data_IF_655235279950
#
_entry.id   IF_655235279950
#
_cell.length_a   1.000
_cell.length_b   1.000
_cell.length_c   1.000
_cell.angle_alpha   90.00
_cell.angle_beta   90.00
_cell.angle_gamma   90.00
#
_symmetry.space_group_name_H-M   'P 1'
#
loop_
_entity.id
_entity.type
_entity.pdbx_description
1 polymer ?
#
# COMPACT_ATOMS: atom_id res chain seq x y z
N UNK A 1 24.28 -2.15 8.87
CA UNK A 1 23.68 -1.07 7.71
C UNK A 1 24.20 -1.66 6.24
N UNK A 2 22.84 -1.47 5.57
CA UNK A 2 23.26 -2.20 4.30
C UNK A 2 23.91 -0.60 3.77
N UNK A 3 25.09 -0.61 3.62
CA UNK A 3 25.79 0.62 2.70
C UNK A 3 25.11 1.00 1.37
N UNK A 4 24.69 0.51 0.53
CA UNK A 4 24.33 0.93 -0.46
C UNK A 4 23.60 2.21 -0.19
N UNK A 5 23.05 2.15 0.64
CA UNK A 5 22.34 3.35 0.77
C UNK A 5 22.68 4.75 0.89
N UNK A 6 23.85 4.81 1.55
CA UNK A 6 25.12 5.80 1.86
C UNK A 6 25.29 6.38 0.48
N UNK A 7 25.27 5.83 -0.51
CA UNK A 7 25.48 6.05 -2.06
C UNK A 7 24.55 5.93 -3.14
N UNK A 8 23.10 5.82 -2.39
CA UNK A 8 22.25 5.78 -3.24
C UNK A 8 21.69 6.79 -4.39
N UNK A 9 21.40 6.84 -5.89
CA UNK A 9 20.82 7.69 -6.38
C UNK A 9 19.96 7.38 -7.00
N UNK A 10 18.57 7.63 -6.46
CA UNK A 10 17.25 6.97 -6.70
C UNK A 10 16.90 7.74 -8.12
N UNK A 11 15.92 6.65 -9.15
CA UNK A 11 14.82 7.04 -10.46
C UNK A 11 13.88 6.97 -9.59
N UNK A 12 12.80 7.83 -9.32
CA UNK A 12 11.62 7.34 -8.78
C UNK A 12 10.55 7.19 -10.45
N UNK A 13 10.18 5.63 -10.64
CA UNK A 13 9.18 5.22 -12.01
C UNK A 13 7.66 5.47 -11.54
N UNK A 14 6.77 6.49 -12.24
CA UNK A 14 5.13 5.79 -12.05
C UNK A 14 5.08 5.36 -13.35
N UNK A 15 4.95 3.92 -13.00
CA UNK A 15 4.89 2.75 -13.87
C UNK A 15 3.96 2.89 -15.05
N UNK A 16 3.19 3.47 -15.03
CA UNK A 16 1.79 3.66 -16.01
C UNK A 16 2.27 4.58 -17.28
N UNK A 17 3.12 5.40 -17.36
CA UNK A 17 3.78 6.73 -17.89
C UNK A 17 4.98 6.58 -18.12
N UNK A 18 5.52 5.27 -17.55
CA UNK A 18 7.04 5.05 -17.81
C UNK A 18 7.40 4.77 -19.26
N UNK A 19 7.42 3.49 -19.53
CA UNK A 19 7.66 2.54 -20.53
C UNK A 19 6.39 1.53 -20.68
N UNK A 20 5.68 1.49 -22.03
CA UNK A 20 4.59 0.70 -22.50
C UNK A 20 5.71 -0.98 -23.34
N UNK A 21 6.05 -1.87 -23.22
CA UNK A 21 6.41 -2.89 -23.74
C UNK A 21 5.58 -3.39 -24.60
N UNK A 22 4.00 -3.44 -24.78
CA UNK A 22 2.64 -4.91 -25.07
C UNK A 22 2.29 -4.03 -26.17
N UNK A 23 2.25 -2.61 -26.17
CA UNK A 23 1.40 -1.70 -27.34
C UNK A 23 -0.09 -0.90 -26.59
N UNK A 24 -0.28 -1.20 -25.33
CA UNK A 24 -1.90 -1.32 -24.65
C UNK A 24 -1.86 0.10 -24.35
N UNK A 25 -1.06 1.03 -24.15
CA UNK A 25 -0.74 2.56 -24.01
C UNK A 25 -0.56 2.90 -22.57
N UNK A 26 -0.48 1.49 -22.23
CA UNK A 26 0.19 2.00 -20.46
C UNK A 26 1.52 1.34 -20.46
N UNK A 27 2.44 2.19 -19.36
CA UNK A 27 3.84 1.71 -19.24
C UNK A 27 3.99 0.44 -18.36
N UNK A 28 5.04 -0.34 -18.42
CA UNK A 28 4.71 -1.90 -17.48
C UNK A 28 6.04 -2.64 -17.20
N UNK A 29 5.72 -3.31 -16.37
CA UNK A 29 7.15 -3.75 -15.53
C UNK A 29 8.07 -4.41 -16.49
N UNK A 30 8.06 -4.99 -17.43
CA UNK A 30 8.49 -5.50 -18.49
C UNK A 30 9.13 -4.50 -19.23
N UNK A 31 8.48 -3.47 -19.41
CA UNK A 31 9.06 -2.16 -20.14
C UNK A 31 10.24 -1.58 -18.84
N UNK A 32 9.64 -1.56 -17.65
CA UNK A 32 10.60 -0.78 -17.16
C UNK A 32 12.22 -1.82 -17.20
N UNK A 33 12.09 -2.89 -17.31
CA UNK A 33 13.31 -4.21 -17.66
C UNK A 33 13.95 -3.56 -18.68
N UNK A 34 13.61 -3.35 -19.76
CA UNK A 34 13.81 -2.53 -21.11
C UNK A 34 14.95 -1.64 -21.14
N UNK A 35 14.24 -0.79 -19.63
CA UNK A 35 15.09 0.59 -19.18
C UNK A 35 16.24 0.69 -18.29
N UNK A 36 16.10 -0.71 -17.69
CA UNK A 36 17.36 -0.82 -16.69
C UNK A 36 18.57 0.08 -17.19
N UNK A 37 19.32 -0.02 -18.19
CA UNK A 37 20.19 0.13 -18.59
C UNK A 37 20.58 1.81 -19.32
N UNK A 38 19.01 2.54 -19.86
CA UNK A 38 19.38 3.46 -19.86
C UNK A 38 19.90 4.59 -17.99
N UNK A 39 18.43 3.99 -17.05
CA UNK A 39 18.54 4.57 -16.16
C UNK A 39 19.83 4.38 -15.58
N UNK A 40 20.79 3.06 -15.41
CA UNK A 40 22.03 2.73 -15.30
C UNK A 40 22.92 4.10 -15.87
N UNK A 41 22.71 4.14 -17.03
CA UNK A 41 23.46 5.02 -18.28
C UNK A 41 23.17 6.80 -17.05
N UNK A 42 22.17 7.04 -16.61
CA UNK A 42 22.23 8.28 -16.19
C UNK A 42 22.99 8.43 -14.69
N UNK A 43 23.46 7.32 -14.35
CA UNK A 43 24.31 7.31 -12.82
C UNK A 43 23.13 6.79 -11.55
N UNK A 44 22.11 6.34 -12.13
CA UNK A 44 21.17 5.94 -10.90
C UNK A 44 21.33 4.58 -10.66
N UNK A 45 21.44 3.97 -9.24
CA UNK A 45 21.87 2.96 -8.31
C UNK A 45 20.68 2.07 -7.94
N UNK A 46 19.58 2.96 -7.44
CA UNK A 46 18.66 2.67 -7.10
C UNK A 46 17.41 3.51 -7.56
N UNK A 47 15.94 2.45 -7.94
CA UNK A 47 14.45 2.39 -8.34
C UNK A 47 14.26 2.70 -7.39
N UNK A 48 12.70 3.80 -7.32
CA UNK A 48 11.83 3.63 -6.06
C UNK A 48 10.39 3.63 -7.29
N UNK A 49 9.86 2.18 -7.59
CA UNK A 49 8.38 2.37 -7.95
C UNK A 49 7.33 3.00 -6.95
N UNK A 50 6.44 3.75 -7.77
CA UNK A 50 5.58 4.25 -7.26
C UNK A 50 3.93 2.71 -7.24
N UNK A 51 3.30 3.16 -6.14
CA UNK A 51 2.45 1.52 -6.09
C UNK A 51 2.21 1.05 -7.73
N UNK A 52 2.70 -0.48 -7.60
CA UNK A 52 2.21 -1.20 -8.75
C UNK A 52 1.41 -2.46 -8.58
N UNK A 53 0.80 -2.39 -7.34
CA UNK A 53 -0.30 -3.87 -6.93
C UNK A 53 -1.65 -3.63 -7.38
N UNK A 54 -2.69 -4.41 -6.80
CA UNK A 54 -3.58 -4.93 -7.20
C UNK A 54 -4.30 -3.41 -6.81
N UNK A 55 -4.72 -2.52 -7.77
CA UNK A 55 -6.03 -1.35 -7.58
C UNK A 55 -6.74 -1.33 -8.09
N UNK A 56 -7.97 -0.69 -7.93
CA UNK A 56 -9.09 -0.07 -8.46
C UNK A 56 -8.63 1.44 -9.46
N UNK A 57 -7.10 1.75 -9.16
CA UNK A 57 -6.68 2.83 -9.67
C UNK A 57 -7.77 4.18 -9.68
N UNK A 58 -8.57 4.28 -8.34
CA UNK A 58 -9.32 5.72 -7.87
C UNK A 58 -8.28 6.69 -7.60
N UNK A 59 -7.08 6.57 -6.97
CA UNK A 59 -6.18 7.20 -6.68
C UNK A 59 -4.97 6.46 -7.21
N UNK A 60 -4.78 6.20 -8.52
CA UNK A 60 -4.24 5.80 -8.98
C UNK A 60 -2.62 5.11 -8.99
N UNK A 61 -3.40 3.47 -8.25
CA UNK A 61 -2.73 2.86 -7.37
C UNK A 61 -2.09 3.29 -6.45
N UNK A 62 -2.87 3.86 -5.18
CA UNK A 62 -2.27 3.94 -3.74
C UNK A 62 -3.29 3.66 -3.35
N UNK A 63 -4.89 3.24 -3.71
CA UNK A 63 -6.01 2.46 -3.57
C UNK A 63 -5.50 1.33 -3.66
N UNK A 64 -4.87 0.31 -3.28
CA UNK A 64 -4.51 -1.04 -2.95
C UNK A 64 -5.58 -1.75 -2.31
N UNK A 65 -6.18 -2.76 -3.37
CA UNK A 65 -6.60 -4.24 -2.95
C UNK A 65 -6.24 -5.36 -2.87
N UNK A 66 -4.98 -5.44 -2.94
CA UNK A 66 -4.25 -6.51 -2.87
C UNK A 66 -2.62 -6.53 -2.84
N UNK A 67 -1.99 -6.22 -1.84
CA UNK A 67 -0.62 -5.66 -1.50
C UNK A 67 0.19 -6.84 -2.00
N UNK A 68 -0.14 -7.58 -2.17
CA UNK A 68 0.46 -9.24 -2.48
C UNK A 68 0.57 -9.85 -4.09
N UNK A 69 0.21 -8.77 -4.71
CA UNK A 69 -0.90 -9.29 -5.99
C UNK A 69 -0.15 -7.58 -6.82
N UNK A 70 0.40 -8.23 -7.93
CA UNK A 70 1.13 -6.69 -9.00
C UNK A 70 -0.40 -6.41 -9.60
N UNK A 71 -0.66 -5.56 -10.30
CA UNK A 71 -2.03 -5.00 -11.22
C UNK A 71 -1.56 -5.53 -12.15
N UNK A 72 -2.86 -6.46 -12.55
CA UNK A 72 -2.92 -7.31 -14.16
C UNK A 72 -2.47 -6.41 -15.19
N UNK A 73 -2.46 -4.76 -15.30
CA UNK A 73 -2.06 -3.80 -16.03
C UNK A 73 -0.73 -3.31 -16.20
N UNK A 74 0.31 -3.81 -15.39
CA UNK A 74 1.63 -3.83 -14.95
C UNK A 74 2.21 -4.86 -15.58
N UNK A 75 1.56 -6.41 -15.16
CA UNK A 75 1.80 -7.54 -15.36
C UNK A 75 1.93 -8.56 -14.41
N UNK A 76 2.79 -9.06 -14.02
CA UNK A 76 2.95 -10.36 -13.12
C UNK A 76 3.65 -10.55 -11.91
N UNK A 77 3.54 -11.03 -11.28
CA UNK A 77 3.97 -11.36 -9.62
C UNK A 77 5.59 -11.67 -10.53
N UNK A 78 5.21 -12.74 -11.42
CA UNK A 78 6.77 -13.28 -11.98
C UNK A 78 7.72 -11.93 -12.43
N UNK A 79 6.83 -10.96 -13.30
CA UNK A 79 7.45 -9.81 -13.63
C UNK A 79 8.20 -8.66 -12.61
N UNK A 80 7.45 -8.89 -11.48
CA UNK A 80 8.03 -8.15 -10.67
C UNK A 80 9.08 -8.28 -9.93
N UNK A 81 9.90 -10.15 -9.82
CA UNK A 81 10.36 -10.46 -9.22
C UNK A 81 11.79 -10.65 -10.34
N UNK A 82 11.70 -10.67 -11.66
CA UNK A 82 12.28 -10.69 -12.78
C UNK A 82 12.70 -9.18 -12.99
N UNK A 83 12.26 -8.20 -12.50
CA UNK A 83 12.59 -6.81 -12.18
C UNK A 83 13.70 -6.66 -11.25
N UNK A 84 13.54 -7.44 -10.29
CA UNK A 84 14.20 -7.12 -9.25
C UNK A 84 15.63 -7.90 -9.37
N UNK A 85 15.92 -9.43 -9.87
CA UNK A 85 16.82 -9.88 -10.88
C UNK A 85 17.63 -9.29 -11.80
N UNK A 86 17.08 -8.71 -12.90
CA UNK A 86 17.66 -7.46 -13.53
C UNK A 86 18.27 -6.66 -13.37
N UNK A 87 17.41 -5.57 -12.28
CA UNK A 87 18.03 -4.60 -11.67
C UNK A 87 19.65 -5.35 -10.69
N UNK A 88 19.40 -6.14 -10.05
CA UNK A 88 20.52 -6.66 -9.61
C UNK A 88 21.70 -6.92 -10.13
N UNK A 89 21.08 -7.71 -11.05
CA UNK A 89 22.52 -8.16 -12.19
C UNK A 89 23.39 -6.42 -12.79
N UNK A 90 22.55 -5.57 -12.41
CA UNK A 90 23.34 -4.57 -12.84
C UNK A 90 24.20 -3.85 -11.73
N UNK A 91 23.85 -4.11 -10.75
CA UNK A 91 24.35 -3.17 -9.67
C UNK A 91 23.50 -2.02 -9.09
N UNK A 92 22.02 -2.52 -9.26
CA UNK A 92 21.12 -1.44 -9.15
C UNK A 92 20.01 -2.58 -8.02
N UNK A 93 19.63 -1.33 -6.88
CA UNK A 93 18.61 -1.66 -6.49
C UNK A 93 16.95 -1.55 -6.41
N UNK A 94 15.86 -1.76 -5.70
CA UNK A 94 14.39 -1.83 -6.41
C UNK A 94 13.41 -1.74 -5.13
N UNK A 95 13.32 -0.17 -4.71
CA UNK A 95 12.49 -0.33 -3.60
C UNK A 95 10.42 -0.11 -4.06
N UNK A 96 9.58 -0.14 -3.29
CA UNK A 96 8.57 -0.48 -3.46
C UNK A 96 7.39 0.56 -2.59
N UNK A 97 6.65 1.46 -3.27
CA UNK A 97 6.21 2.24 -2.18
C UNK A 97 4.90 1.36 -1.49
N UNK A 98 5.17 1.34 0.28
CA UNK A 98 4.31 0.88 0.71
C UNK A 98 3.21 1.73 1.04
N UNK A 99 2.10 1.47 1.20
CA UNK A 99 1.17 2.56 1.34
C UNK A 99 0.34 1.78 2.86
N UNK A 100 0.93 2.27 3.84
CA UNK A 100 0.43 1.51 5.24
C UNK A 100 -1.03 2.29 5.97
N UNK A 101 -1.47 3.09 5.42
CA UNK A 101 -2.34 3.87 5.82
C UNK A 101 -3.23 3.50 5.90
N UNK A 102 -3.80 3.30 4.78
CA UNK A 102 -5.45 2.54 4.34
C UNK A 102 -5.44 1.81 3.10
N UNK A 103 -6.68 1.20 3.04
CA UNK A 103 -6.21 -0.14 1.57
C UNK A 103 -7.38 0.80 0.60
N UNK A 104 -8.02 0.12 -0.04
CA UNK A 104 -9.04 0.24 -0.88
C UNK A 104 -9.96 -0.06 -0.60
N UNK A 105 -11.02 0.55 -0.42
CA UNK A 105 -12.54 -0.17 -0.26
C UNK A 105 -12.59 -1.74 -0.72
N UNK A 106 -12.20 -1.69 -1.84
CA UNK A 106 -12.40 -2.88 -2.40
C UNK A 106 -11.54 -4.64 -2.35
N UNK A 107 -10.43 -3.94 -1.12
CA UNK A 107 -9.28 -4.94 -0.32
C UNK A 107 -10.49 -6.12 0.29
N UNK A 108 -10.26 -6.84 0.53
CA UNK A 108 -10.75 -8.29 0.69
C UNK A 108 -10.75 -7.73 2.99
N UNK A 109 -10.17 -7.27 3.44
CA UNK A 109 -9.63 -6.62 4.84
C UNK A 109 -10.88 -5.73 4.70
N UNK A 110 -10.92 -5.09 3.77
CA UNK A 110 -12.37 -3.97 4.06
C UNK A 110 -13.06 -4.60 3.95
N UNK A 111 -13.56 -5.41 3.09
CA UNK A 111 -14.92 -5.78 2.67
C UNK A 111 -15.49 -7.27 4.07
N UNK A 112 -14.56 -7.92 4.64
CA UNK A 112 -14.90 -8.10 5.75
C UNK A 112 -15.21 -7.34 7.57
N UNK A 113 -14.38 -6.29 7.54
CA UNK A 113 -14.48 -5.61 8.40
C UNK A 113 -15.80 -4.70 7.93
N UNK A 114 -16.06 -4.17 7.01
CA UNK A 114 -17.29 -4.17 6.67
C UNK A 114 -18.65 -4.24 6.76
N UNK A 115 -18.75 -5.80 7.37
CA UNK A 115 -19.60 -6.65 7.48
C UNK A 115 -20.21 -6.32 9.08
N UNK A 116 -21.67 -6.71 9.52
CA UNK A 116 -22.70 -6.53 10.08
C UNK A 116 -22.02 -7.32 11.40
N UNK A 117 -21.83 -8.47 11.11
CA UNK A 117 -21.42 -9.29 12.39
C UNK A 117 -19.75 -9.11 12.69
N UNK A 118 -19.17 -9.05 13.91
CA UNK A 118 -17.85 -9.46 14.29
C UNK A 118 -17.23 -10.41 14.07
N UNK A 119 -16.16 -10.22 13.43
CA UNK A 119 -14.89 -10.92 12.83
C UNK A 119 -13.50 -10.46 12.75
N UNK A 120 -12.80 -11.57 12.65
CA UNK A 120 -10.88 -11.04 12.24
C UNK A 120 -10.47 -10.06 11.75
N UNK A 121 -11.35 -9.20 11.24
CA UNK A 121 -10.98 -8.02 10.94
C UNK A 121 -11.65 -6.95 11.55
N UNK A 122 -12.90 -6.93 12.08
CA UNK A 122 -13.75 -5.84 12.86
C UNK A 122 -13.02 -5.05 13.40
N UNK A 123 -11.62 -5.04 14.19
CA UNK A 123 -10.79 -3.81 14.69
C UNK A 123 -9.76 -3.25 13.64
N UNK A 124 -9.89 -3.71 12.22
CA UNK A 124 -8.69 -3.44 10.85
C UNK A 124 -8.88 -1.97 10.66
N UNK A 125 -9.70 -1.61 10.66
CA UNK A 125 -9.79 -0.29 10.43
C UNK A 125 -10.84 0.21 11.58
N UNK A 126 -10.61 1.45 10.80
CA UNK A 126 -11.01 2.87 12.33
C UNK A 126 -12.42 3.21 11.98
N UNK A 127 -13.37 2.58 12.74
CA UNK A 127 -14.83 2.39 13.01
C UNK A 127 -15.07 3.07 14.45
N UNK A 128 -16.16 3.78 14.17
CA UNK A 128 -17.05 4.00 15.28
C UNK A 128 -18.14 2.98 15.75
N UNK A 129 -18.39 3.16 17.19
CA UNK A 129 -19.40 1.98 17.58
C UNK A 129 -20.75 2.57 17.38
N UNK A 130 -21.41 3.81 16.51
CA UNK A 130 -22.25 4.51 15.85
C UNK A 130 -22.54 5.11 14.53
N UNK A 131 -23.04 4.99 13.85
CA UNK A 131 -22.97 5.44 12.63
C UNK A 131 -23.41 7.05 12.84
N UNK A 132 -23.70 7.33 13.65
CA UNK A 132 -23.98 9.08 13.87
C UNK A 132 -22.92 9.57 14.88
N UNK A 133 -22.02 8.62 15.09
CA UNK A 133 -20.85 9.32 15.75
C UNK A 133 -19.86 9.64 14.51
N UNK A 134 -19.18 10.79 14.45
CA UNK A 134 -18.39 11.23 13.57
C UNK A 134 -16.70 10.70 13.85
N UNK A 135 -15.96 10.65 12.73
CA UNK A 135 -14.54 10.10 13.28
C UNK A 135 -13.52 11.17 12.02
N UNK A 136 -14.12 11.77 11.41
CA UNK A 136 -13.36 12.78 10.64
C UNK A 136 -12.57 13.65 11.33
N UNK A 137 -13.27 13.56 12.78
CA UNK A 137 -12.43 14.84 13.97
C UNK A 137 -10.77 14.94 14.27
N UNK A 138 -10.79 13.18 13.97
CA UNK A 138 -9.70 12.40 14.51
C UNK A 138 -8.21 13.13 13.39
N UNK A 139 -6.46 12.92 13.96
CA UNK A 139 -5.83 13.14 13.47
C UNK A 139 -5.05 12.00 12.47
N UNK A 140 -5.22 12.61 11.63
CA UNK A 140 -4.64 11.73 10.23
C UNK A 140 -6.21 10.83 9.33
N UNK A 141 -7.03 11.58 9.82
CA UNK A 141 -8.72 11.31 9.24
C UNK A 141 -9.01 12.37 8.62
N UNK A 142 -9.31 12.00 7.34
CA UNK A 142 -9.83 13.66 6.30
C UNK A 142 -11.65 13.49 5.65
N UNK A 143 -12.08 12.51 6.51
CA UNK A 143 -13.51 12.42 6.45
C UNK A 143 -13.71 10.62 6.87
N UNK A 144 -15.14 10.85 7.08
CA UNK A 144 -15.59 9.75 7.02
C UNK A 144 -16.70 9.13 6.19
N UNK A 145 -17.46 7.82 5.95
CA UNK A 145 -18.27 6.77 5.01
C UNK A 145 -19.08 6.34 6.37
N UNK A 146 -20.74 6.48 5.92
CA UNK A 146 -21.42 5.80 6.84
C UNK A 146 -22.79 5.67 6.09
N UNK A 147 -23.37 4.70 6.43
CA UNK A 147 -24.67 4.59 5.94
C UNK A 147 -24.53 3.36 4.42
N UNK A 148 -23.47 2.95 3.97
CA UNK A 148 -22.83 2.78 2.55
C UNK A 148 -22.62 0.80 2.84
N UNK A 149 -22.21 0.87 4.15
CA UNK A 149 -22.03 -1.04 4.30
C UNK A 149 -23.07 -1.25 5.57
N UNK A 150 -23.24 -2.55 5.59
CA UNK A 150 -24.00 -2.94 6.37
C UNK A 150 -23.77 -3.39 8.26
N UNK A 151 -22.76 -2.79 8.47
CA UNK A 151 -21.73 -2.83 10.19
C UNK A 151 -22.14 -0.81 10.38
N UNK A 152 -23.03 -1.09 11.60
CA UNK A 152 -23.05 0.10 12.39
C UNK A 152 -22.28 0.72 12.89
N UNK A 153 -22.15 2.07 12.69
CA UNK A 153 -20.63 3.13 12.72
C UNK A 153 -20.31 3.85 10.86
N UNK A 154 -19.08 4.89 11.53
CA UNK A 154 -18.95 5.19 10.25
C UNK A 154 -17.29 5.28 10.57
N UNK A 155 -16.88 4.74 9.48
CA UNK A 155 -15.12 4.28 9.16
C UNK A 155 -14.56 5.54 8.39
N UNK A 156 -13.36 6.04 9.19
CA UNK A 156 -12.80 6.56 9.15
C UNK A 156 -11.82 6.47 7.24
N UNK A 157 -11.83 7.99 6.34
CA UNK A 157 -10.73 7.82 5.34
C UNK A 157 -9.75 8.39 5.55
N UNK A 158 -8.10 8.28 4.98
CA UNK A 158 -7.53 9.18 4.71
C UNK A 158 -7.44 10.30 3.72
N UNK A 159 -7.74 10.09 2.78
CA UNK A 159 -7.96 10.85 1.51
C UNK A 159 -9.36 10.75 0.78
N UNK A 160 -8.87 9.72 0.23
CA UNK A 160 -10.17 9.78 -0.58
C UNK A 160 -11.58 8.81 -0.12
N UNK A 161 -12.67 8.25 -0.48
CA UNK A 161 -13.64 7.93 -0.05
C UNK A 161 -13.48 6.62 -0.39
N UNK A 162 -12.51 6.08 -1.05
CA UNK A 162 -12.23 4.55 -1.92
C UNK A 162 -10.67 4.51 -1.04
N UNK A 163 -10.94 4.98 0.63
CA UNK A 163 -9.22 4.57 1.54
C UNK A 163 -9.76 4.54 2.08
N UNK A 164 -10.74 3.65 2.98
CA UNK A 164 -10.32 3.32 4.38
C UNK A 164 -9.23 3.09 5.51
N UNK A 165 -9.32 3.97 6.41
CA UNK A 165 -7.99 4.43 7.13
C UNK A 165 -7.75 2.75 7.82
N UNK A 166 -6.35 2.18 8.00
CA UNK A 166 -6.04 1.07 8.76
C UNK A 166 -5.75 1.38 10.06
N UNK A 167 -6.56 0.64 11.29
CA UNK A 167 -5.80 1.45 12.77
C UNK A 167 -4.90 0.67 12.94
N UNK A 168 -4.52 1.70 13.47
CA UNK A 168 -3.02 1.24 14.57
C UNK A 168 -2.83 1.71 15.81
N UNK A 169 -4.44 1.82 16.19
CA UNK A 169 -4.50 2.54 17.69
C UNK A 169 -4.29 3.60 17.93
N UNK A 170 -5.29 4.71 18.99
CA UNK A 170 -5.18 6.11 19.59
C UNK A 170 -4.03 5.86 20.85
N UNK A 171 -3.27 7.11 20.28
CA UNK A 171 -2.46 7.24 21.40
C UNK A 171 -2.86 7.68 22.86
N UNK A 172 -3.87 8.09 22.75
CA UNK A 172 -4.95 8.87 23.98
C UNK A 172 -6.43 8.56 23.59
N UNK A 173 -6.91 7.24 24.23
CA UNK A 173 -8.32 6.94 23.79
C UNK A 173 -9.15 7.72 24.71
N UNK A 174 -10.21 7.79 24.34
CA UNK A 174 -11.33 8.95 24.94
C UNK A 174 -12.69 8.23 24.58
N UNK A 175 -12.56 7.36 23.85
CA UNK A 175 -14.12 6.72 23.42
C UNK A 175 -14.04 5.02 23.68
N UNK A 176 -15.24 4.71 23.84
CA UNK A 176 -14.97 3.19 24.18
C UNK A 176 -14.87 2.68 22.78
N UNK A 177 -15.09 3.08 21.90
CA UNK A 177 -14.20 2.15 20.37
C UNK A 177 -13.40 2.12 19.72
N UNK A 178 -12.57 3.65 20.46
CA UNK A 178 -10.94 3.48 20.35
C UNK A 178 -9.96 2.58 21.26
N UNK A 179 -9.60 1.69 20.12
CA UNK A 179 -8.58 0.63 20.59
C UNK A 179 -7.07 1.84 20.88
N UNK A 180 -6.27 1.25 21.96
CA UNK A 180 -5.40 1.31 22.62
C UNK A 180 -4.17 1.00 21.19
N UNK A 181 -2.82 1.77 21.27
CA UNK A 181 -1.72 1.74 20.49
C UNK A 181 -1.34 -0.07 20.79
N UNK A 182 -1.42 -0.53 21.44
CA UNK A 182 -1.21 -2.24 22.00
C UNK A 182 -2.62 -3.26 22.16
N UNK A 183 -3.29 -2.85 21.65
CA UNK A 183 -4.35 -3.40 21.65
C UNK A 183 -3.83 -4.85 20.85
N UNK A 184 -5.08 -6.08 20.46
CA UNK A 184 -4.88 -6.86 19.49
C UNK A 184 -5.22 -6.44 18.36
N UNK A 185 -5.88 -5.74 17.82
CA UNK A 185 -6.50 -4.92 16.75
C UNK A 185 -5.52 -4.22 15.80
N UNK A 186 -4.92 -3.26 16.67
CA UNK A 186 -3.64 -2.34 16.64
C UNK A 186 -2.23 -3.09 16.33
N UNK A 187 -2.09 -4.25 17.26
CA UNK A 187 -1.02 -5.27 16.80
C UNK A 187 -0.78 -5.97 15.43
N UNK A 188 -2.34 -6.68 15.46
CA UNK A 188 -2.66 -7.33 14.43
C UNK A 188 -2.20 -6.40 13.10
N UNK A 189 -3.04 -5.30 12.83
CA UNK A 189 -2.44 -4.30 11.28
C UNK A 189 -1.44 -4.47 11.12
N UNK A 190 -0.28 -4.06 12.43
CA UNK A 190 1.12 -3.67 12.67
C UNK A 190 1.61 -5.34 11.87
N UNK A 191 1.53 -6.32 12.69
CA UNK A 191 1.59 -7.58 11.92
C UNK A 191 1.71 -7.60 10.28
N UNK A 192 0.11 -7.59 10.20
CA UNK A 192 0.01 -8.24 8.72
C UNK A 192 0.45 -6.98 7.68
N UNK A 193 0.85 -5.95 8.03
CA UNK A 193 1.58 -4.56 7.03
C UNK A 193 3.33 -4.78 7.12
N UNK A 194 4.05 -6.06 8.02
CA UNK A 194 5.15 -6.88 8.21
C UNK A 194 5.07 -7.96 7.37
N UNK A 195 4.12 -8.63 6.58
CA UNK A 195 3.83 -9.45 6.25
C UNK A 195 3.57 -9.11 5.28
N UNK A 196 3.23 -8.20 4.65
CA UNK A 196 3.45 -7.72 2.99
C UNK A 196 4.97 -7.12 2.86
N UNK A 197 5.72 -6.85 4.05
CA UNK A 197 7.02 -6.25 3.73
C UNK A 197 8.07 -7.80 3.25
N UNK A 198 8.00 -8.45 4.36
CA UNK A 198 7.91 -9.59 4.37
C UNK A 198 7.64 -10.81 2.87
N UNK A 199 6.67 -10.48 2.27
CA UNK A 199 6.25 -11.10 0.96
C UNK A 199 7.58 -10.81 0.09
N UNK A 200 7.22 -9.17 -0.31
CA UNK A 200 8.11 -8.91 -1.10
C UNK A 200 9.70 -8.65 -0.51
N UNK A 201 10.38 -8.76 0.53
CA UNK A 201 11.63 -8.89 0.79
C UNK A 201 12.06 -10.10 0.46
N UNK A 202 11.50 -11.34 0.82
CA UNK A 202 11.81 -12.56 0.66
C UNK A 202 12.04 -12.72 -1.29
N UNK A 203 11.32 -12.05 -1.39
CA UNK A 203 11.53 -12.07 -3.37
C UNK A 203 12.04 -11.00 -3.94
N UNK A 204 13.34 -10.46 -3.66
CA UNK A 204 14.91 -9.81 -3.82
C UNK A 204 14.34 -8.21 -3.66
N UNK A 205 12.89 -7.61 -2.90
CA UNK A 205 12.72 -6.23 -3.05
C UNK A 205 13.62 -5.93 -1.97
N UNK A 206 14.21 -4.71 -2.17
CA UNK A 206 15.67 -3.57 -1.42
C UNK A 206 14.78 -3.02 0.05
N UNK A 207 13.77 -2.59 -0.27
CA UNK A 207 13.19 -2.06 0.79
C UNK A 207 11.64 -1.30 0.60
N UNK A 208 11.30 -0.02 1.26
CA UNK A 208 10.57 0.12 1.32
C UNK A 208 10.48 2.17 0.91
N UNK A 209 9.93 2.61 0.12
CA UNK A 209 9.30 4.13 0.79
C UNK A 209 7.89 3.96 1.05
N UNK A 210 8.26 4.74 2.12
CA UNK A 210 6.45 4.56 3.27
C UNK A 210 5.75 5.54 3.19
N UNK A 211 4.43 5.78 2.22
CA UNK A 211 3.55 6.76 2.41
C UNK A 211 2.83 7.02 3.36
N UNK A 212 2.91 8.47 3.71
CA UNK A 212 2.04 8.95 4.59
C UNK A 212 2.98 8.10 6.21
N UNK A 213 4.36 7.77 6.45
CA UNK A 213 4.58 7.19 7.80
C UNK A 213 4.10 8.04 8.66
#
# INVERSE_FOLDING_TARGET
MKHWLEDSIFYEIYPQSFYDSNNDGIGDIPGIVEKLDYIKELGCNALWLNPCFLSPFSDAGYDVADYCQVAPRYGTNEDLVKLFEEAHKRDMHVLLDLVPGHTSIEHAWFKESARMEPNEYWGRYVWTDSIWKDVASYDGISGSLRGMYPRDGSVGVNFYSTQPALNYGFANPTESWQCTVDSPEAMGTRQAMKDVMAFWISRGCDGFRVDMA
#
